data_IF_119964118505
#
_entry.id   IF_119964118505
#
_cell.length_a   1.000
_cell.length_b   1.000
_cell.length_c   1.000
_cell.angle_alpha   90.00
_cell.angle_beta   90.00
_cell.angle_gamma   90.00
#
_symmetry.space_group_name_H-M   'P 1'
#
loop_
_entity.id
_entity.type
_entity.pdbx_description
1 polymer ?
#
# COMPACT_ATOMS: atom_id res chain seq x y z
N UNK A 1 -20.27 -5.61 -92.12
CA UNK A 1 -21.18 -5.07 -92.92
C UNK A 1 -21.97 -4.39 -92.47
N UNK A 2 -22.35 -3.27 -93.73
CA UNK A 2 -22.95 -1.69 -93.68
C UNK A 2 -24.34 -2.30 -94.83
N UNK A 3 -25.07 -3.47 -94.21
CA UNK A 3 -26.38 -3.44 -95.08
C UNK A 3 -27.50 -3.32 -94.10
N UNK A 4 -28.13 -2.28 -94.09
CA UNK A 4 -29.37 -1.60 -93.42
C UNK A 4 -30.34 -2.19 -93.42
N UNK A 5 -31.60 -2.19 -92.45
CA UNK A 5 -32.72 -2.94 -92.65
C UNK A 5 -33.53 -2.21 -94.21
N UNK A 6 -33.50 -0.81 -93.88
CA UNK A 6 -34.05 0.21 -94.81
C UNK A 6 -33.22 -0.45 -96.36
N UNK A 7 -31.87 -0.65 -96.61
CA UNK A 7 -31.14 -1.08 -97.69
C UNK A 7 -32.09 -2.45 -98.15
N UNK A 8 -32.07 -3.33 -97.42
CA UNK A 8 -32.55 -4.70 -97.85
C UNK A 8 -34.05 -4.23 -98.39
N UNK A 9 -34.95 -3.41 -97.38
CA UNK A 9 -35.92 -3.12 -98.38
C UNK A 9 -36.11 -2.58 -99.54
N UNK A 10 -35.33 -1.49 -99.76
CA UNK A 10 -35.74 -0.70 -100.80
C UNK A 10 -34.46 -1.54 -101.70
N UNK A 11 -33.89 -2.78 -101.89
CA UNK A 11 -33.04 -2.94 -102.41
C UNK A 11 -34.10 -3.63 -103.80
N UNK A 12 -33.69 -2.72 -105.32
CA UNK A 12 -34.14 -3.62 -106.00
C UNK A 12 -32.91 -4.63 -106.98
N UNK A 13 -33.31 -5.69 -107.79
CA UNK A 13 -32.84 -6.43 -108.63
C UNK A 13 -33.35 -6.26 -110.34
N UNK A 14 -32.41 -6.57 -110.94
CA UNK A 14 -32.43 -6.93 -112.64
C UNK A 14 -33.53 -7.78 -112.80
N UNK A 15 -34.28 -7.67 -113.67
CA UNK A 15 -35.59 -7.95 -114.46
C UNK A 15 -34.54 -9.01 -115.81
N UNK A 16 -35.22 -10.15 -115.79
CA UNK A 16 -34.28 -11.43 -116.42
C UNK A 16 -35.91 -12.40 -117.05
N UNK A 17 -35.57 -13.14 -118.24
CA UNK A 17 -36.72 -13.45 -118.46
C UNK A 17 -35.85 -15.09 -117.88
N UNK A 18 -37.21 -15.69 -117.34
CA UNK A 18 -37.81 -16.98 -115.97
C UNK A 18 -36.67 -16.47 -114.74
N UNK A 19 -36.88 -15.50 -114.35
CA UNK A 19 -36.88 -15.35 -112.96
C UNK A 19 -37.63 -15.53 -112.10
N UNK A 20 -37.50 -15.07 -110.65
CA UNK A 20 -37.89 -15.35 -109.23
C UNK A 20 -39.26 -14.54 -109.69
N UNK A 21 -40.55 -14.90 -109.20
CA UNK A 21 -41.44 -13.63 -108.90
C UNK A 21 -41.35 -12.83 -108.01
N UNK A 22 -41.33 -11.70 -108.25
CA UNK A 22 -41.02 -10.12 -108.10
C UNK A 22 -41.78 -9.84 -106.58
N UNK A 23 -43.02 -10.51 -106.64
CA UNK A 23 -44.08 -9.76 -105.47
C UNK A 23 -43.53 -11.30 -104.46
N UNK A 24 -43.05 -11.87 -104.21
CA UNK A 24 -42.50 -12.93 -103.92
C UNK A 24 -41.21 -12.65 -102.89
N UNK A 25 -40.44 -12.10 -103.85
CA UNK A 25 -39.02 -11.79 -103.50
C UNK A 25 -39.20 -10.67 -102.64
N UNK A 26 -40.07 -9.53 -102.92
CA UNK A 26 -40.43 -8.01 -102.21
C UNK A 26 -41.07 -8.68 -100.71
N UNK A 27 -42.04 -9.55 -100.92
CA UNK A 27 -42.67 -10.29 -99.52
C UNK A 27 -41.41 -11.05 -98.86
N UNK A 28 -40.45 -11.60 -98.89
CA UNK A 28 -39.46 -12.10 -98.17
C UNK A 28 -38.46 -11.25 -97.46
N UNK A 29 -37.94 -9.94 -98.76
CA UNK A 29 -37.49 -8.70 -98.21
C UNK A 29 -37.60 -8.08 -97.21
N UNK A 30 -38.89 -7.99 -97.33
CA UNK A 30 -39.89 -7.70 -96.12
C UNK A 30 -39.12 -7.79 -94.76
N UNK A 31 -39.83 -9.22 -94.80
CA UNK A 31 -40.05 -9.74 -93.43
C UNK A 31 -38.41 -10.22 -92.80
N UNK A 32 -37.50 -10.29 -94.44
CA UNK A 32 -35.69 -10.34 -93.55
C UNK A 32 -35.63 -9.08 -93.14
N UNK A 33 -36.02 -7.74 -93.82
CA UNK A 33 -35.80 -6.60 -93.32
C UNK A 33 -36.31 -6.38 -91.57
N UNK A 34 -37.37 -6.70 -91.37
CA UNK A 34 -38.02 -6.91 -90.23
C UNK A 34 -37.04 -7.36 -89.32
N UNK A 35 -36.70 -9.00 -89.41
CA UNK A 35 -36.02 -9.57 -88.68
C UNK A 35 -34.45 -8.96 -88.21
N UNK A 36 -34.28 -8.37 -89.13
CA UNK A 36 -32.67 -7.74 -89.61
C UNK A 36 -32.63 -6.80 -88.51
N UNK A 37 -33.96 -5.69 -88.29
CA UNK A 37 -34.14 -4.55 -87.33
C UNK A 37 -34.14 -5.26 -85.91
N UNK A 38 -35.13 -6.00 -85.65
CA UNK A 38 -34.97 -6.72 -84.93
C UNK A 38 -33.88 -7.06 -83.74
N UNK A 39 -32.70 -8.11 -84.96
CA UNK A 39 -31.64 -8.53 -84.90
C UNK A 39 -30.87 -7.63 -84.18
N UNK A 40 -30.89 -6.19 -84.86
CA UNK A 40 -29.52 -5.13 -84.57
C UNK A 40 -29.91 -4.27 -83.53
N UNK A 41 -31.48 -3.80 -83.25
CA UNK A 41 -31.52 -3.70 -82.10
C UNK A 41 -31.57 -5.03 -81.14
N UNK A 42 -31.54 -5.76 -80.61
CA UNK A 42 -31.57 -6.30 -79.95
C UNK A 42 -30.04 -6.48 -79.51
N UNK A 43 -29.10 -6.75 -80.82
CA UNK A 43 -27.55 -6.65 -80.79
C UNK A 43 -27.05 -5.68 -80.26
N UNK A 44 -27.71 -4.15 -80.46
CA UNK A 44 -27.31 -3.02 -79.68
C UNK A 44 -27.59 -2.93 -78.31
N UNK A 45 -29.00 -3.09 -77.90
CA UNK A 45 -29.03 -3.48 -76.73
C UNK A 45 -28.77 -4.50 -75.50
N UNK A 46 -28.16 -5.66 -76.25
CA UNK A 46 -26.69 -6.29 -75.51
C UNK A 46 -25.23 -5.70 -75.34
N UNK A 47 -24.90 -5.06 -76.41
CA UNK A 47 -23.85 -4.19 -76.33
C UNK A 47 -23.82 -2.96 -75.52
N UNK A 48 -25.02 -2.33 -75.58
CA UNK A 48 -25.27 -1.69 -74.47
C UNK A 48 -25.14 -2.55 -73.06
N UNK A 49 -26.00 -3.55 -72.58
CA UNK A 49 -25.87 -4.15 -71.28
C UNK A 49 -24.82 -4.78 -70.83
N UNK A 50 -24.09 -5.08 -72.16
CA UNK A 50 -22.52 -5.17 -72.04
C UNK A 50 -21.66 -4.69 -71.27
N UNK A 51 -21.44 -3.24 -71.74
CA UNK A 51 -20.62 -2.06 -71.38
C UNK A 51 -20.75 -1.48 -70.13
N UNK A 52 -21.99 -1.35 -69.77
CA UNK A 52 -22.90 -1.57 -68.71
C UNK A 52 -22.56 -2.68 -67.28
N UNK A 53 -22.37 -3.88 -67.64
CA UNK A 53 -21.92 -5.06 -66.88
C UNK A 53 -20.54 -4.74 -66.60
N UNK A 54 -19.63 -4.52 -67.57
CA UNK A 54 -18.44 -4.33 -67.62
C UNK A 54 -17.43 -2.97 -66.80
N UNK A 55 -18.44 -1.90 -66.91
CA UNK A 55 -18.12 -0.56 -65.85
C UNK A 55 -18.37 -0.90 -64.54
N UNK A 56 -19.22 -2.07 -64.14
CA UNK A 56 -19.74 -1.87 -63.09
C UNK A 56 -18.94 -3.01 -62.97
N UNK A 57 -18.14 -4.02 -62.74
CA UNK A 57 -17.01 -4.88 -62.52
C UNK A 57 -15.70 -4.39 -62.28
N UNK A 58 -15.54 -3.40 -63.56
CA UNK A 58 -14.41 -2.35 -63.20
C UNK A 58 -14.31 -1.73 -61.84
N UNK A 59 -15.62 -1.20 -61.71
CA UNK A 59 -15.95 -0.24 -60.26
C UNK A 59 -15.66 -1.26 -58.93
N UNK A 60 -16.68 -2.46 -59.09
CA UNK A 60 -16.10 -2.83 -58.00
C UNK A 60 -14.87 -3.85 -57.50
N UNK A 61 -14.23 -4.14 -58.78
CA UNK A 61 -12.45 -4.72 -58.98
C UNK A 61 -12.01 -3.43 -58.25
N UNK A 62 -12.25 -2.24 -58.10
CA UNK A 62 -11.12 -1.04 -57.88
C UNK A 62 -11.45 -0.71 -56.36
N UNK A 63 -13.12 -1.26 -56.08
CA UNK A 63 -13.45 -1.47 -54.78
C UNK A 63 -12.67 -2.41 -54.08
N UNK A 64 -12.32 -3.40 -54.61
CA UNK A 64 -11.74 -4.29 -53.48
C UNK A 64 -10.62 -4.02 -53.19
N UNK A 65 -9.69 -3.65 -54.71
CA UNK A 65 -8.69 -3.19 -54.41
C UNK A 65 -8.21 -2.20 -53.49
N UNK A 66 -9.14 -1.27 -53.33
CA UNK A 66 -8.89 -0.55 -51.88
C UNK A 66 -9.31 -1.07 -50.71
N UNK A 67 -10.32 -1.49 -50.77
CA UNK A 67 -10.50 -2.62 -49.45
C UNK A 67 -9.44 -3.66 -49.41
N UNK A 68 -8.60 -4.12 -50.11
CA UNK A 68 -7.80 -4.94 -49.67
C UNK A 68 -6.50 -4.02 -49.33
N UNK A 69 -6.50 -2.77 -50.15
CA UNK A 69 -5.00 -2.09 -49.19
C UNK A 69 -4.95 -1.79 -48.17
N UNK A 70 -6.31 -0.96 -47.77
CA UNK A 70 -7.13 -0.21 -46.50
C UNK A 70 -6.80 -1.72 -45.00
N UNK A 71 -7.46 -3.21 -45.81
CA UNK A 71 -7.06 -4.35 -44.69
C UNK A 71 -5.87 -4.27 -44.44
N UNK A 72 -4.86 -3.84 -45.37
CA UNK A 72 -3.91 -4.74 -45.38
C UNK A 72 -2.76 -3.60 -44.53
N UNK A 73 -3.07 -2.13 -44.92
CA UNK A 73 -2.63 -0.93 -44.39
C UNK A 73 -2.95 -1.34 -42.67
N UNK A 74 -4.03 -1.70 -42.44
CA UNK A 74 -4.83 -2.03 -41.03
C UNK A 74 -3.79 -3.26 -39.92
N UNK A 75 -3.72 -4.55 -41.12
CA UNK A 75 -2.83 -4.88 -40.37
C UNK A 75 -1.69 -4.53 -40.39
N UNK A 76 -0.30 -3.55 -41.01
CA UNK A 76 0.56 -3.65 -40.81
C UNK A 76 0.54 -2.52 -39.84
N UNK A 77 -0.61 -1.52 -39.39
CA UNK A 77 -0.65 -0.61 -38.39
C UNK A 77 -1.19 -1.60 -37.34
N UNK A 78 -1.81 -2.49 -37.09
CA UNK A 78 -1.75 -3.55 -35.58
C UNK A 78 -0.06 -3.91 -35.23
N UNK A 79 0.58 -4.51 -36.39
CA UNK A 79 1.91 -5.22 -35.97
C UNK A 79 2.45 -4.19 -35.62
N UNK A 80 2.58 -2.82 -36.35
CA UNK A 80 3.38 -2.10 -35.45
C UNK A 80 3.03 -1.51 -34.04
N UNK A 81 2.22 -1.43 -33.72
CA UNK A 81 1.36 -0.97 -32.55
C UNK A 81 2.22 -2.01 -31.45
N UNK A 82 1.90 -3.41 -32.01
CA UNK A 82 2.05 -4.23 -31.11
C UNK A 82 3.53 -4.34 -30.96
N UNK A 83 4.25 -4.73 -32.03
CA UNK A 83 6.14 -3.95 -31.57
C UNK A 83 6.07 -2.49 -31.21
N UNK A 84 5.77 -1.61 -31.12
CA UNK A 84 6.13 -0.58 -30.27
C UNK A 84 5.38 -1.08 -28.84
N UNK A 85 3.91 -1.36 -28.68
CA UNK A 85 4.03 -1.84 -27.59
C UNK A 85 4.80 -2.53 -26.57
N UNK A 86 5.33 -3.49 -26.97
CA UNK A 86 6.83 -4.62 -26.76
C UNK A 86 7.96 -3.93 -26.56
N UNK A 87 8.32 -3.20 -27.50
CA UNK A 87 9.47 -3.05 -26.74
C UNK A 87 9.39 -1.01 -25.84
N UNK A 88 8.43 -0.49 -25.71
CA UNK A 88 7.69 -0.03 -24.61
C UNK A 88 7.63 -0.80 -23.24
N UNK A 89 7.10 -1.87 -23.27
CA UNK A 89 6.93 -2.39 -22.42
C UNK A 89 8.66 -2.90 -21.61
N UNK A 90 8.83 -3.58 -22.92
CA UNK A 90 10.48 -4.21 -22.33
C UNK A 90 11.62 -3.08 -21.68
N UNK A 91 11.33 -1.77 -22.59
CA UNK A 91 11.69 -0.63 -21.80
C UNK A 91 11.33 -0.23 -20.22
N UNK A 92 10.10 -0.26 -20.24
CA UNK A 92 9.69 0.18 -18.95
C UNK A 92 9.79 -0.90 -17.73
N UNK A 93 9.63 -2.04 -18.01
CA UNK A 93 10.57 -3.39 -17.27
C UNK A 93 12.04 -3.03 -16.92
N UNK A 94 12.52 -2.77 -17.99
CA UNK A 94 14.20 -2.71 -17.94
C UNK A 94 14.32 -0.98 -16.96
N UNK A 95 14.00 -0.03 -17.05
CA UNK A 95 13.51 1.09 -16.33
C UNK A 95 13.53 0.75 -15.00
N UNK A 96 12.32 -0.25 -14.47
CA UNK A 96 11.75 -0.43 -13.49
C UNK A 96 13.23 -1.60 -12.50
N UNK A 97 13.42 -2.43 -13.24
CA UNK A 97 14.79 -3.11 -12.53
C UNK A 97 15.91 -1.98 -12.26
N UNK A 98 16.31 -1.32 -13.07
CA UNK A 98 17.44 -0.16 -12.68
C UNK A 98 16.72 0.57 -11.18
N UNK A 99 15.89 1.03 -11.37
CA UNK A 99 14.92 1.65 -10.65
C UNK A 99 15.31 0.74 -9.05
N UNK A 100 14.81 -0.36 -8.84
CA UNK A 100 14.54 -1.57 -8.12
C UNK A 100 16.10 -1.55 -7.54
N UNK A 101 16.94 -1.89 -8.79
CA UNK A 101 18.06 -1.99 -7.96
C UNK A 101 19.06 -0.69 -7.34
N UNK A 102 18.87 0.49 -7.71
CA UNK A 102 19.17 1.77 -7.48
C UNK A 102 18.96 1.77 -6.02
N UNK A 103 17.40 1.06 -5.99
CA UNK A 103 16.47 2.19 -4.77
C UNK A 103 17.19 0.85 -3.69
N UNK A 104 17.96 -0.28 -3.84
CA UNK A 104 17.82 -1.72 -2.75
C UNK A 104 19.77 -1.26 -2.29
N UNK A 105 20.18 -0.89 -3.56
CA UNK A 105 21.64 -0.46 -3.07
C UNK A 105 21.50 1.25 -2.50
N UNK A 106 21.28 1.88 -2.81
CA UNK A 106 20.61 3.27 -1.84
C UNK A 106 19.94 2.61 -0.45
N UNK A 107 19.74 1.72 -0.22
CA UNK A 107 19.35 0.86 0.84
C UNK A 107 20.02 0.34 1.76
N UNK A 108 21.10 -0.51 0.86
CA UNK A 108 22.00 -1.17 1.40
C UNK A 108 23.06 0.30 2.27
N UNK A 109 23.74 1.47 1.03
CA UNK A 109 24.23 2.12 1.72
C UNK A 109 23.74 2.81 2.72
N UNK A 110 22.98 3.20 2.64
CA UNK A 110 22.67 3.74 4.52
C UNK A 110 22.48 2.70 5.74
N UNK A 111 21.57 1.79 5.14
CA UNK A 111 22.24 0.66 6.37
C UNK A 111 23.12 0.87 7.00
N UNK A 112 24.27 1.22 5.87
CA UNK A 112 25.49 0.47 5.81
C UNK A 112 26.16 1.52 6.85
N UNK A 113 26.22 3.01 6.56
CA UNK A 113 26.44 4.02 6.74
C UNK A 113 25.74 4.47 8.72
N UNK A 114 24.28 3.57 8.55
CA UNK A 114 23.65 3.66 10.19
C UNK A 114 24.58 2.45 10.97
N UNK A 115 24.94 1.23 10.39
CA UNK A 115 25.77 0.16 11.43
C UNK A 115 27.31 0.74 11.90
N UNK A 116 27.91 1.94 10.64
CA UNK A 116 29.13 2.38 11.11
C UNK A 116 29.17 3.61 12.28
N UNK A 117 28.01 4.21 11.89
CA UNK A 117 28.01 5.50 12.97
C UNK A 117 27.13 4.69 14.61
N UNK A 118 26.73 3.58 14.43
CA UNK A 118 25.90 2.65 15.80
C UNK A 118 27.60 2.41 16.61
N UNK A 119 28.51 1.80 15.66
CA UNK A 119 29.46 1.07 16.33
C UNK A 119 30.59 1.90 16.63
N UNK A 120 30.60 3.70 15.91
CA UNK A 120 31.63 4.40 16.32
C UNK A 120 30.67 5.33 17.78
N UNK A 121 29.75 5.15 17.83
CA UNK A 121 29.13 5.95 19.07
C UNK A 121 29.26 4.60 20.03
N UNK A 122 28.68 3.22 19.96
CA UNK A 122 29.03 2.32 20.62
C UNK A 122 30.59 2.13 21.40
N UNK A 123 31.69 1.92 20.35
CA UNK A 123 33.22 2.64 20.58
C UNK A 123 33.55 3.22 21.83
N UNK A 124 33.19 4.83 21.33
CA UNK A 124 32.69 6.05 22.21
C UNK A 124 32.02 5.40 23.53
N UNK A 125 30.85 5.35 23.50
CA UNK A 125 30.44 4.86 25.31
C UNK A 125 31.23 4.00 26.12
N UNK A 126 31.87 2.73 25.33
CA UNK A 126 32.16 1.87 25.88
C UNK A 126 33.88 2.49 26.35
N UNK A 127 34.61 3.73 25.57
CA UNK A 127 35.43 4.41 26.38
C UNK A 127 34.88 5.14 27.85
N UNK A 128 34.14 6.04 27.30
CA UNK A 128 33.35 6.74 28.37
C UNK A 128 33.13 6.08 29.60
N UNK A 129 32.35 4.56 29.41
CA UNK A 129 32.55 3.96 30.72
C UNK A 129 33.10 3.70 31.10
N UNK A 130 34.35 3.18 30.47
CA UNK A 130 35.57 2.37 30.98
C UNK A 130 35.94 3.79 32.16
N UNK A 131 35.86 5.00 31.15
CA UNK A 131 36.87 6.29 32.14
C UNK A 131 35.73 6.40 33.39
N UNK A 132 34.52 6.35 33.22
CA UNK A 132 33.50 6.65 34.66
C UNK A 132 34.21 5.44 35.45
N UNK A 133 33.79 4.00 34.87
CA UNK A 133 34.35 3.28 35.78
C UNK A 133 35.74 3.39 36.80
N UNK A 134 36.39 3.40 36.00
CA UNK A 134 37.92 4.33 36.70
C UNK A 134 38.06 5.18 37.51
N UNK A 135 37.35 6.58 37.50
CA UNK A 135 37.22 6.98 38.15
C UNK A 135 36.29 6.94 39.04
N UNK A 136 35.35 5.94 39.14
CA UNK A 136 34.50 5.59 40.58
C UNK A 136 35.43 4.53 41.32
N UNK A 137 36.14 3.74 40.55
CA UNK A 137 36.98 2.85 41.23
C UNK A 137 38.15 3.82 42.14
N UNK A 138 38.64 4.82 41.42
CA UNK A 138 39.73 5.80 42.10
C UNK A 138 38.93 6.44 43.67
N UNK A 139 37.72 6.98 43.39
CA UNK A 139 36.76 7.48 43.98
C UNK A 139 36.47 6.79 45.65
N UNK A 140 36.06 5.33 45.37
CA UNK A 140 35.72 4.06 46.30
C UNK A 140 37.61 4.05 47.45
N UNK A 141 38.28 3.74 46.67
CA UNK A 141 40.26 3.52 47.04
C UNK A 141 40.17 4.66 47.97
N UNK A 142 40.25 6.48 47.85
CA UNK A 142 40.03 7.13 48.15
C UNK A 142 39.19 7.12 49.76
N UNK A 143 37.78 6.89 49.35
CA UNK A 143 37.11 6.41 50.80
C UNK A 143 37.47 5.39 51.60
N UNK A 144 38.13 4.48 50.77
CA UNK A 144 38.91 3.38 52.08
C UNK A 144 39.94 3.97 52.56
N UNK A 145 41.24 4.46 52.30
CA UNK A 145 42.17 5.65 52.67
C UNK A 145 42.07 5.96 53.93
N UNK A 146 40.41 6.76 53.56
CA UNK A 146 39.70 8.08 54.32
C UNK A 146 39.66 7.31 55.91
N UNK A 147 38.79 5.83 55.84
CA UNK A 147 38.39 4.84 56.71
C UNK A 147 39.61 4.62 57.30
N UNK A 148 40.32 4.09 57.02
CA UNK A 148 41.80 3.57 56.91
C UNK A 148 42.70 4.53 57.98
N UNK A 149 42.64 5.63 57.34
CA UNK A 149 43.21 6.95 58.32
C UNK A 149 42.61 7.32 59.67
N UNK A 150 41.03 7.36 59.79
CA UNK A 150 39.93 7.65 60.59
C UNK A 150 40.16 6.31 61.81
N UNK A 151 40.26 5.11 61.30
CA UNK A 151 40.63 3.89 62.28
C UNK A 151 42.09 4.50 63.26
N UNK A 152 43.35 4.82 62.76
CA UNK A 152 44.74 5.15 63.07
C UNK A 152 43.94 6.20 63.81
N UNK A 153 43.31 7.30 63.82
CA UNK A 153 42.98 8.51 64.93
C UNK A 153 42.48 7.95 65.54
N UNK A 154 40.97 7.14 65.25
CA UNK A 154 40.43 6.85 66.67
C UNK A 154 41.06 6.08 67.92
N UNK A 155 41.88 4.93 67.19
CA UNK A 155 43.24 3.87 67.93
C UNK A 155 44.48 5.35 69.09
N UNK A 156 44.61 6.41 68.01
CA UNK A 156 46.09 7.03 68.37
C UNK A 156 45.01 7.58 69.86
N UNK A 157 43.43 8.17 69.81
CA UNK A 157 43.03 8.85 70.36
C UNK A 157 42.60 7.96 71.37
N UNK A 158 41.94 6.48 71.68
CA UNK A 158 41.79 5.95 72.59
C UNK A 158 43.38 5.46 73.59
N UNK A 159 44.47 5.25 72.93
CA UNK A 159 45.01 5.04 73.35
C UNK A 159 45.66 6.30 74.20
N UNK A 160 45.72 7.84 73.49
CA UNK A 160 45.67 8.68 74.53
C UNK A 160 44.96 8.93 75.39
N UNK A 161 43.93 8.62 75.81
CA UNK A 161 43.09 8.64 76.74
C UNK A 161 43.33 7.88 77.82
N UNK A 162 43.29 6.47 77.31
CA UNK A 162 43.65 5.51 78.01
C UNK A 162 45.59 5.73 78.64
N UNK A 163 46.29 6.35 78.23
CA UNK A 163 47.66 6.84 78.67
C UNK A 163 46.84 7.87 79.83
N UNK A 164 46.13 8.75 79.70
CA UNK A 164 45.80 9.96 80.60
C UNK A 164 45.01 9.48 81.84
N UNK A 165 44.43 8.16 81.88
CA UNK A 165 43.80 7.18 82.45
C UNK A 165 44.61 6.78 83.12
N UNK A 166 45.36 5.88 82.73
CA UNK A 166 47.03 5.60 83.46
C UNK A 166 47.98 6.33 84.32
N UNK A 167 48.20 7.53 83.71
CA UNK A 167 48.78 8.31 84.42
C UNK A 167 47.42 8.89 85.72
N UNK A 168 46.24 9.28 85.69
CA UNK A 168 45.46 9.48 86.64
C UNK A 168 45.47 8.32 87.86
N UNK A 169 45.33 6.91 87.40
CA UNK A 169 45.89 5.81 87.93
C UNK A 169 47.33 5.72 89.13
N UNK A 170 48.13 6.22 88.58
CA UNK A 170 49.52 6.32 88.93
C UNK A 170 49.48 7.61 90.04
N UNK A 171 49.07 8.46 89.65
CA UNK A 171 49.26 9.75 90.62
C UNK A 171 47.85 9.53 91.76
N UNK A 172 46.60 8.96 91.49
CA UNK A 172 46.04 8.74 92.48
C UNK A 172 45.92 7.61 93.20
N UNK A 173 46.90 6.93 93.50
CA UNK A 173 47.04 5.34 94.38
C UNK A 173 45.84 5.23 95.13
N UNK A 174 44.62 4.57 94.54
CA UNK A 174 43.30 3.77 94.91
C UNK A 174 43.63 3.51 96.79
N UNK A 175 44.81 2.68 96.87
CA UNK A 175 44.66 2.35 98.28
C UNK A 175 44.60 3.60 98.95
N UNK A 176 46.07 4.74 99.26
CA UNK A 176 45.75 6.68 99.73
C UNK A 176 44.66 6.85 99.31
N UNK A 177 43.85 6.86 98.51
CA UNK A 177 42.72 7.73 98.73
C UNK A 177 41.66 6.92 99.34
N UNK A 178 41.54 5.81 99.37
CA UNK A 178 40.60 4.71 100.08
C UNK A 178 40.85 5.16 101.65
N UNK A 179 42.29 4.94 101.71
CA UNK A 179 42.50 5.30 103.17
C UNK A 179 42.18 6.60 103.59
N UNK A 180 42.62 7.95 103.10
CA UNK A 180 42.04 9.24 103.83
C UNK A 180 40.01 9.14 103.83
N UNK A 181 39.72 8.83 102.61
CA UNK A 181 37.98 8.53 102.76
C UNK A 181 37.83 7.99 104.10
N UNK A 182 38.68 6.52 104.29
CA UNK A 182 38.46 5.91 105.43
C UNK A 182 38.57 6.89 106.53
N UNK A 183 39.18 7.54 106.76
CA UNK A 183 40.20 8.37 108.01
C UNK A 183 39.19 9.70 108.06
N UNK A 184 37.87 10.42 106.67
CA UNK A 184 36.89 10.86 107.11
C UNK A 184 36.08 10.54 107.55
N UNK A 185 35.95 9.35 106.87
CA UNK A 185 34.85 8.60 107.87
C UNK A 185 34.87 8.61 109.30
N UNK A 186 36.01 8.64 109.82
CA UNK A 186 36.08 8.27 111.21
C UNK A 186 35.84 9.68 111.96
N UNK A 187 36.78 10.67 111.18
CA UNK A 187 36.53 12.28 111.57
C UNK A 187 35.06 12.37 111.65
N UNK A 188 34.53 12.24 110.83
CA UNK A 188 32.64 12.14 111.17
C UNK A 188 32.12 11.47 112.09
N UNK A 189 32.56 10.19 112.61
CA UNK A 189 32.02 9.71 113.89
C UNK A 189 32.61 10.24 115.04
N UNK A 190 33.13 10.84 115.24
CA UNK A 190 33.08 11.64 116.06
C UNK A 190 32.50 12.66 116.57
N UNK A 191 31.70 13.57 115.57
CA UNK A 191 30.86 14.34 116.09
C UNK A 191 29.20 13.88 116.53
N UNK A 192 29.32 13.93 118.29
CA UNK A 192 27.69 13.98 118.20
C UNK A 192 27.41 15.30 118.62
N UNK A 193 26.57 15.89 117.80
CA UNK A 193 25.78 17.46 117.43
C UNK A 193 25.27 17.68 119.32
N UNK A 194 24.82 18.58 119.20
CA UNK A 194 23.82 19.25 120.30
C UNK A 194 22.51 19.18 119.35
N UNK A 195 21.16 18.44 119.46
CA UNK A 195 20.21 18.69 119.67
C UNK A 195 19.23 19.95 120.28
N UNK A 196 18.68 21.28 119.54
CA UNK A 196 17.44 21.33 120.12
C UNK A 196 17.04 23.05 119.46
N UNK A 197 16.20 23.67 119.31
CA UNK A 197 14.40 23.18 119.01
C UNK A 197 13.95 22.94 118.06
N UNK A 198 12.96 22.20 117.79
CA UNK A 198 11.91 22.33 117.13
C UNK A 198 10.73 23.61 116.63
N UNK A 199 11.02 24.00 115.18
CA UNK A 199 10.08 25.00 114.91
C UNK A 199 9.68 24.11 113.53
N UNK A 200 8.24 23.88 113.32
CA UNK A 200 7.35 23.60 112.22
C UNK A 200 6.88 24.15 111.46
N UNK A 201 7.21 23.48 110.47
CA UNK A 201 6.73 24.18 108.79
C UNK A 201 5.33 24.92 108.49
N UNK A 202 5.63 25.39 107.57
CA UNK A 202 4.19 25.13 106.56
C UNK A 202 4.90 25.65 105.28
N UNK A 203 3.96 24.70 104.82
CA UNK A 203 3.36 24.98 103.19
C UNK A 203 4.69 25.05 101.74
N UNK A 204 3.84 23.58 100.93
CA UNK A 204 3.71 23.37 99.90
C UNK A 204 3.47 24.97 98.96
N UNK A 205 4.55 24.83 98.20
CA UNK A 205 4.69 25.48 97.00
C UNK A 205 4.81 24.26 95.43
N UNK A 206 3.63 23.50 95.41
CA UNK A 206 3.58 22.74 93.84
C UNK A 206 4.26 23.61 93.29
N UNK A 207 5.62 23.36 92.57
CA UNK A 207 6.11 23.91 91.46
C UNK A 207 6.00 22.80 90.06
N UNK A 208 4.98 22.31 89.54
CA UNK A 208 5.15 21.70 88.24
C UNK A 208 5.95 20.81 87.57
N UNK A 209 6.84 19.42 88.18
CA UNK A 209 7.41 18.71 86.62
C UNK A 209 6.31 20.05 85.57
N UNK A 210 7.08 20.15 84.63
CA UNK A 210 7.24 20.01 83.39
C UNK A 210 7.53 19.07 83.17
N UNK A 211 6.75 18.34 82.47
CA UNK A 211 7.57 16.99 81.12
C UNK A 211 7.95 18.12 80.45
N UNK A 212 9.11 18.01 80.30
CA UNK A 212 9.55 19.16 78.67
C UNK A 212 9.12 17.63 78.06
N UNK A 213 8.06 17.79 77.32
CA UNK A 213 7.64 17.10 75.99
C UNK A 213 8.82 16.88 75.10
N UNK A 214 8.87 15.66 74.95
CA UNK A 214 9.46 15.73 73.66
C UNK A 214 9.03 16.14 72.70
N UNK A 215 9.57 17.10 72.07
CA UNK A 215 8.67 17.32 70.93
C UNK A 215 9.85 16.32 69.52
N UNK A 216 8.80 15.66 69.39
CA UNK A 216 8.54 15.12 67.83
C UNK A 216 9.83 14.44 67.54
N UNK A 217 10.16 13.10 66.77
CA UNK A 217 11.08 12.81 66.33
C UNK A 217 10.79 13.91 65.09
N UNK A 218 11.77 14.25 64.52
CA UNK A 218 11.49 14.51 62.85
C UNK A 218 11.64 13.31 62.32
N UNK A 219 10.43 13.06 61.96
CA UNK A 219 9.95 11.89 61.11
C UNK A 219 10.91 12.61 59.78
N UNK A 220 11.83 12.59 59.54
CA UNK A 220 12.23 13.28 58.38
C UNK A 220 11.65 12.38 57.16
N UNK A 221 10.46 13.28 56.97
CA UNK A 221 9.88 13.69 55.64
C UNK A 221 10.80 13.91 54.13
N UNK A 222 11.41 12.58 54.11
CA UNK A 222 12.04 12.51 53.13
C UNK A 222 10.91 12.98 51.36
N UNK A 223 10.87 13.89 51.38
CA UNK A 223 10.49 14.26 49.86
C UNK A 223 11.11 13.20 49.09
N UNK A 224 11.01 12.18 49.04
CA UNK A 224 11.11 11.19 47.97
C UNK A 224 10.57 12.10 46.68
N UNK A 225 11.16 12.97 45.93
CA UNK A 225 11.53 13.29 44.58
C UNK A 225 11.64 11.78 43.67
N UNK A 226 10.15 11.17 43.78
CA UNK A 226 10.43 10.44 42.64
C UNK A 226 9.98 10.73 41.58
N UNK A 227 11.25 10.89 40.55
CA UNK A 227 11.37 11.27 39.53
C UNK A 227 11.31 10.38 38.66
N UNK A 228 9.55 9.75 38.51
CA UNK A 228 9.35 8.46 37.71
C UNK A 228 8.92 9.48 36.50
N UNK A 229 9.16 9.11 35.58
CA UNK A 229 8.91 10.05 34.33
C UNK A 229 7.51 9.21 33.82
N UNK A 230 6.52 9.94 34.07
CA UNK A 230 5.47 9.18 33.63
C UNK A 230 5.55 10.15 31.92
N UNK A 231 5.53 8.83 31.14
CA UNK A 231 5.74 8.80 30.08
C UNK A 231 4.27 9.07 29.42
N UNK A 232 3.98 10.17 29.52
CA UNK A 232 2.29 10.38 28.70
C UNK A 232 3.07 10.19 27.22
N UNK A 233 2.06 9.47 27.08
CA UNK A 233 2.50 9.44 25.30
C UNK A 233 1.55 10.37 24.77
N UNK A 234 1.70 11.49 24.22
CA UNK A 234 1.04 12.38 23.33
C UNK A 234 0.98 11.88 22.17
N UNK A 235 0.13 11.10 21.46
CA UNK A 235 -0.18 10.37 20.62
C UNK A 235 -0.69 11.76 19.55
N UNK A 236 0.38 11.74 18.91
CA UNK A 236 0.14 13.08 17.45
C UNK A 236 -1.25 12.76 16.80
N UNK A 237 -1.89 13.56 17.02
CA UNK A 237 -3.46 13.42 16.28
C UNK A 237 -3.19 14.12 14.84
N UNK A 238 -3.04 13.33 13.72
CA UNK A 238 -3.28 13.67 12.41
C UNK A 238 -3.96 14.96 11.96
N UNK A 239 -3.45 15.89 11.11
CA UNK A 239 -3.96 16.82 10.83
C UNK A 239 -5.12 16.66 9.82
N UNK A 240 -5.90 17.64 9.88
CA UNK A 240 -7.16 17.86 8.74
C UNK A 240 -6.12 19.28 8.39
N UNK A 241 -6.50 19.74 7.29
CA UNK A 241 -5.73 21.09 6.99
C UNK A 241 -6.92 21.84 6.38
N UNK A 242 -6.96 23.19 7.44
CA UNK A 242 -8.58 24.29 6.68
C UNK A 242 -8.10 24.68 5.15
N UNK A 243 -8.92 25.01 4.34
CA UNK A 243 -8.93 25.60 2.85
C UNK A 243 -8.18 27.06 2.80
N UNK A 244 -7.05 27.29 2.43
CA UNK A 244 -6.56 28.60 1.86
C UNK A 244 -7.19 28.96 0.74
N UNK A 245 -7.26 30.32 0.87
CA UNK A 245 -7.90 31.31 -0.16
C UNK A 245 -7.39 31.75 -1.60
N UNK A 246 -8.04 31.58 -2.46
CA UNK A 246 -8.01 31.51 -3.85
C UNK A 246 -7.29 33.05 -4.11
N UNK A 247 -6.37 32.87 -5.10
CA UNK A 247 -5.22 34.20 -5.24
C UNK A 247 -5.64 33.67 -7.07
N UNK A 248 -6.02 34.97 -8.04
CA UNK A 248 -6.69 35.01 -8.97
C UNK A 248 -4.85 35.76 -9.53
N UNK A 249 -4.82 34.62 -10.65
CA UNK A 249 -3.63 34.81 -11.73
C UNK A 249 -4.63 35.46 -12.75
N UNK A 250 -3.75 36.85 -13.21
CA UNK A 250 -4.12 37.22 -14.63
C UNK A 250 -3.12 36.91 -15.56
N UNK A 251 -3.44 36.53 -16.72
CA UNK A 251 -2.87 35.73 -17.80
C UNK A 251 -1.91 36.97 -18.99
N UNK A 252 -0.56 37.34 -18.72
CA UNK A 252 -0.47 38.32 -20.08
C UNK A 252 0.56 37.73 -20.20
N UNK A 253 1.34 37.47 -21.18
CA UNK A 253 2.76 37.21 -22.18
C UNK A 253 2.36 37.13 -23.31
N UNK A 254 3.80 37.56 -24.13
CA UNK A 254 3.55 38.31 -25.71
C UNK A 254 3.42 37.72 -26.82
N UNK A 255 2.91 38.40 -27.68
CA UNK A 255 2.44 37.90 -29.03
C UNK A 255 3.80 37.61 -30.12
N UNK A 256 3.29 37.25 -31.25
CA UNK A 256 3.86 37.13 -32.88
C UNK A 256 2.66 36.68 -33.37
N UNK A 257 2.79 37.56 -34.48
CA UNK A 257 1.57 37.39 -35.89
C UNK A 257 1.98 36.15 -36.24
N UNK A 258 0.96 35.87 -37.35
CA UNK A 258 0.83 36.84 -39.00
C UNK A 258 -1.15 36.59 -39.58
N UNK A 259 -1.21 37.54 -39.78
CA UNK A 259 -2.68 37.36 -41.15
C UNK A 259 -2.92 36.10 -41.96
N UNK A 260 -3.85 36.17 -42.08
CA UNK A 260 -4.38 35.89 -43.38
C UNK A 260 -6.13 35.21 -43.36
N UNK A 261 -6.80 36.37 -43.74
CA UNK A 261 -8.69 35.99 -43.95
C UNK A 261 -8.49 34.74 -45.13
N UNK A 262 -9.66 33.95 -44.59
CA UNK A 262 -10.22 32.75 -45.62
C UNK A 262 -11.92 33.15 -44.99
N UNK A 263 -12.49 33.95 -45.54
CA UNK A 263 -14.31 33.19 -45.62
C UNK A 263 -14.51 31.98 -45.55
N UNK A 264 -15.56 31.50 -44.80
CA UNK A 264 -16.15 30.52 -45.45
C UNK A 264 -17.98 30.77 -44.80
N UNK A 265 -18.96 30.83 -45.32
CA UNK A 265 -20.17 30.86 -44.82
C UNK A 265 -20.94 29.29 -45.17
N UNK A 266 -21.51 29.13 -44.68
CA UNK A 266 -22.71 28.16 -44.60
C UNK A 266 -23.47 28.29 -42.63
N UNK A 267 -24.21 27.54 -43.01
CA UNK A 267 -26.01 28.06 -43.63
C UNK A 267 -26.87 28.03 -42.70
N UNK A 268 -28.13 29.21 -42.64
CA UNK A 268 -29.17 29.33 -41.95
C UNK A 268 -29.87 28.01 -41.71
N UNK A 269 -30.16 27.57 -40.28
CA UNK A 269 -31.19 26.18 -40.09
C UNK A 269 -32.52 27.15 -40.26
N UNK A 270 -32.82 26.56 -41.03
CA UNK A 270 -35.08 26.81 -40.77
C UNK A 270 -35.28 25.39 -40.47
N UNK A 271 -35.73 25.23 -38.76
CA UNK A 271 -36.99 24.64 -38.59
C UNK A 271 -37.65 24.25 -39.11
N UNK A 272 -37.63 22.86 -39.31
CA UNK A 272 -38.86 21.59 -40.17
C UNK A 272 -39.52 20.98 -39.07
N UNK A 273 -40.86 21.17 -38.62
CA UNK A 273 -40.75 20.32 -37.03
C UNK A 273 -41.32 19.00 -37.53
N UNK A 274 -40.47 17.56 -36.60
CA UNK A 274 -41.06 16.23 -36.67
C UNK A 274 -42.57 16.58 -36.69
N UNK A 275 -42.65 14.96 -37.37
CA UNK A 275 -43.87 14.39 -37.31
C UNK A 275 -43.51 13.34 -36.43
N UNK A 276 -44.94 13.42 -35.34
CA UNK A 276 -45.18 12.30 -34.55
C UNK A 276 -44.39 10.83 -34.40
N UNK A 277 -43.92 9.83 -34.14
CA UNK A 277 -44.14 8.61 -34.23
C UNK A 277 -45.05 7.81 -33.98
N UNK A 278 -45.64 7.06 -35.38
CA UNK A 278 -46.67 5.95 -35.66
C UNK A 278 -46.48 4.84 -34.78
N UNK A 279 -47.38 4.16 -33.95
CA UNK A 279 -47.56 3.20 -33.07
C UNK A 279 -47.17 2.18 -33.62
N UNK A 280 -46.03 1.30 -33.53
CA UNK A 280 -45.01 0.33 -33.94
C UNK A 280 -46.09 -1.15 -33.48
N UNK A 281 -46.12 -1.77 -34.51
CA UNK A 281 -46.86 -3.09 -33.73
C UNK A 281 -46.65 -3.97 -33.44
N UNK A 282 -47.14 -4.59 -32.24
CA UNK A 282 -46.10 -5.75 -31.38
C UNK A 282 -46.33 -6.93 -32.48
N UNK A 283 -44.69 -7.50 -32.07
CA UNK A 283 -44.54 -8.74 -32.77
C UNK A 283 -45.44 -10.03 -32.27
N UNK A 284 -46.30 -10.71 -33.39
CA UNK A 284 -47.27 -12.22 -33.32
C UNK A 284 -45.93 -13.26 -32.55
N UNK A 285 -46.21 -13.90 -31.58
CA UNK A 285 -45.64 -14.92 -31.48
C UNK A 285 -44.59 -16.17 -32.73
N UNK A 286 -44.03 -15.93 -32.73
CA UNK A 286 -43.58 -17.65 -33.59
C UNK A 286 -43.79 -18.97 -33.07
N UNK A 287 -44.35 -19.49 -33.31
CA UNK A 287 -44.84 -20.83 -33.23
C UNK A 287 -43.39 -21.97 -34.12
N UNK A 288 -42.20 -22.18 -33.01
CA UNK A 288 -41.24 -23.00 -33.36
C UNK A 288 -41.76 -24.49 -33.49
N UNK A 289 -41.17 -25.28 -34.75
CA UNK A 289 -41.91 -26.63 -34.79
C UNK A 289 -40.21 -27.14 -34.34
N UNK A 290 -39.84 -28.52 -33.79
CA UNK A 290 -38.78 -28.65 -33.27
C UNK A 290 -37.80 -29.22 -34.49
N UNK A 291 -36.80 -28.66 -34.78
CA UNK A 291 -36.41 -29.37 -35.75
C UNK A 291 -35.14 -30.13 -35.01
N UNK A 292 -34.95 -31.37 -34.71
CA UNK A 292 -33.89 -32.06 -34.07
C UNK A 292 -32.78 -32.27 -34.59
N UNK A 293 -31.69 -31.60 -34.47
CA UNK A 293 -30.24 -31.37 -34.54
C UNK A 293 -30.07 -32.00 -33.11
N UNK A 294 -29.59 -33.35 -33.35
CA UNK A 294 -28.75 -34.15 -32.32
C UNK A 294 -27.52 -34.05 -32.82
N UNK A 295 -26.68 -33.30 -32.88
CA UNK A 295 -25.03 -33.29 -32.78
C UNK A 295 -24.97 -32.82 -31.28
N UNK A 296 -24.27 -33.48 -30.54
CA UNK A 296 -23.50 -33.16 -28.80
C UNK A 296 -22.27 -32.07 -29.36
N UNK A 297 -22.75 -30.79 -28.65
CA UNK A 297 -21.78 -29.92 -28.59
C UNK A 297 -20.64 -29.93 -28.07
N UNK A 298 -19.36 -30.42 -28.74
CA UNK A 298 -18.00 -30.36 -27.81
C UNK A 298 -18.40 -29.42 -27.09
N UNK A 299 -18.63 -29.28 -25.80
CA UNK A 299 -18.14 -27.93 -25.17
C UNK A 299 -16.61 -27.97 -25.12
N UNK A 300 -15.66 -27.08 -25.58
CA UNK A 300 -14.48 -26.70 -25.80
C UNK A 300 -14.33 -26.28 -24.21
N UNK A 301 -13.28 -27.40 -23.47
CA UNK A 301 -12.74 -26.75 -21.73
C UNK A 301 -11.84 -25.54 -22.33
N UNK A 302 -12.47 -24.50 -21.66
CA UNK A 302 -11.85 -23.49 -21.55
C UNK A 302 -10.67 -23.18 -20.36
N UNK A 303 -9.38 -22.82 -21.06
CA UNK A 303 -8.40 -22.65 -20.10
C UNK A 303 -8.06 -22.57 -19.20
N UNK A 304 -9.15 -21.79 -18.55
CA UNK A 304 -9.82 -21.79 -17.12
C UNK A 304 -9.98 -22.98 -16.46
N UNK A 305 -10.44 -24.28 -17.08
CA UNK A 305 -11.20 -25.40 -16.43
C UNK A 305 -9.60 -26.62 -16.42
N UNK A 306 -9.03 -25.98 -17.40
CA UNK A 306 -7.82 -27.09 -17.59
C UNK A 306 -6.25 -26.13 -16.36
N UNK A 307 -6.35 -25.10 -15.70
CA UNK A 307 -6.22 -24.57 -14.78
C UNK A 307 -5.91 -25.13 -13.48
N UNK A 308 -7.77 -25.04 -13.09
CA UNK A 308 -8.58 -25.73 -12.06
C UNK A 308 -8.08 -26.86 -11.70
N UNK A 309 -7.92 -27.52 -12.73
CA UNK A 309 -7.90 -29.04 -13.10
C UNK A 309 -6.15 -29.81 -12.48
N UNK A 310 -5.62 -28.65 -13.27
CA UNK A 310 -3.49 -28.60 -12.57
C UNK A 310 -4.08 -28.11 -11.41
N UNK A 311 -4.60 -27.59 -10.97
CA UNK A 311 -4.59 -26.82 -9.19
C UNK A 311 -4.90 -28.29 -8.35
N UNK A 312 -6.18 -28.62 -8.78
CA UNK A 312 -6.46 -29.67 -8.37
C UNK A 312 -5.96 -31.17 -7.85
N UNK A 313 -4.82 -31.08 -9.24
CA UNK A 313 -3.86 -32.20 -9.33
C UNK A 313 -2.80 -31.95 -8.44
N UNK A 314 -2.19 -30.45 -8.21
CA UNK A 314 -1.02 -30.17 -7.34
C UNK A 314 -1.53 -30.46 -6.10
N UNK A 315 -2.72 -29.83 -5.19
CA UNK A 315 -3.47 -29.87 -4.19
C UNK A 315 -3.81 -31.52 -3.65
N UNK A 316 -3.65 -32.52 -4.74
CA UNK A 316 -3.79 -33.87 -4.53
C UNK A 316 -2.42 -34.42 -4.38
N UNK A 317 -1.58 -34.06 -4.95
CA UNK A 317 -0.07 -34.79 -5.09
C UNK A 317 0.38 -34.04 -3.43
N UNK A 318 0.48 -32.65 -3.37
CA UNK A 318 0.57 -32.05 -1.93
C UNK A 318 0.17 -33.11 -0.97
N UNK A 319 -1.50 -33.31 -0.36
CA UNK A 319 -1.99 -34.26 0.35
C UNK A 319 -0.98 -35.48 0.49
N UNK A 320 -1.33 -36.19 -0.77
CA UNK A 320 0.11 -37.88 -0.80
C UNK A 320 1.39 -37.48 -0.34
N UNK A 321 2.02 -36.16 -0.89
CA UNK A 321 3.14 -36.20 -0.34
C UNK A 321 3.02 -35.92 1.06
N UNK A 322 2.35 -35.18 1.85
CA UNK A 322 1.95 -34.74 3.32
C UNK A 322 1.67 -36.42 3.98
N UNK A 323 1.06 -37.08 3.39
CA UNK A 323 0.72 -37.95 4.24
C UNK A 323 1.63 -39.80 3.90
N UNK A 324 2.16 -39.18 3.00
CA UNK A 324 3.75 -40.54 2.56
C UNK A 324 4.58 -40.09 3.57
N UNK A 325 4.78 -38.54 4.15
CA UNK A 325 6.26 -38.03 5.14
C UNK A 325 5.74 -38.39 6.11
N UNK A 326 4.86 -39.55 6.67
CA UNK A 326 4.51 -39.34 8.44
C UNK A 326 5.68 -40.24 9.14
N UNK A 327 6.42 -39.75 9.23
CA UNK A 327 7.90 -40.27 10.21
C UNK A 327 8.45 -38.81 10.45
N UNK A 328 8.32 -38.73 12.05
CA UNK A 328 8.71 -37.07 12.81
C UNK A 328 7.99 -35.94 12.86
N UNK A 329 7.50 -35.63 13.94
CA UNK A 329 6.15 -34.67 14.29
C UNK A 329 5.36 -34.95 14.47
N UNK A 330 4.09 -35.27 14.85
CA UNK A 330 2.82 -34.64 14.65
C UNK A 330 2.88 -33.69 16.30
N UNK A 331 2.09 -32.16 16.12
CA UNK A 331 1.97 -32.49 17.68
C UNK A 331 0.43 -32.76 17.62
N UNK A 332 -0.20 -32.93 19.11
CA UNK A 332 -1.23 -33.46 19.64
C UNK A 332 -2.16 -32.37 19.22
N UNK A 333 -3.23 -32.61 18.07
CA UNK A 333 -4.46 -32.08 17.89
C UNK A 333 -5.36 -32.41 18.80
N UNK A 334 -6.19 -31.34 20.04
CA UNK A 334 -7.03 -31.78 20.85
C UNK A 334 -8.63 -31.70 20.02
N UNK A 335 -9.11 -33.08 20.12
CA UNK A 335 -10.77 -33.57 19.54
C UNK A 335 -11.21 -31.83 19.48
N UNK A 336 -11.87 -31.72 18.71
CA UNK A 336 -13.28 -30.98 18.31
C UNK A 336 -14.83 -31.33 19.41
N UNK A 337 -15.22 -30.87 20.17
CA UNK A 337 -16.67 -30.78 20.73
C UNK A 337 -17.74 -31.47 20.00
N UNK A 338 -18.58 -32.33 20.25
CA UNK A 338 -19.58 -32.63 19.81
C UNK A 338 -20.69 -31.98 20.06
N UNK A 339 -21.00 -31.30 18.96
CA UNK A 339 -22.29 -30.21 18.58
C UNK A 339 -23.65 -31.72 18.40
N UNK A 340 -24.37 -31.14 20.21
CA UNK A 340 -25.25 -32.06 19.99
C UNK A 340 -26.79 -31.17 19.36
N UNK A 341 -27.54 -31.50 18.70
CA UNK A 341 -29.19 -31.57 18.92
C UNK A 341 -29.74 -30.45 18.32
N UNK A 342 -30.59 -30.84 17.50
CA UNK A 342 -31.34 -29.31 16.60
C UNK A 342 -32.16 -28.33 17.61
N UNK A 343 -32.53 -27.71 17.05
CA UNK A 343 -33.32 -26.64 17.86
C UNK A 343 -33.52 -25.92 17.30
N UNK A 344 -34.88 -25.33 16.06
CA UNK A 344 -35.24 -24.08 15.62
C UNK A 344 -35.47 -23.18 16.84
N UNK A 345 -35.37 -21.91 16.81
CA UNK A 345 -35.42 -21.03 17.71
C UNK A 345 -36.31 -19.66 16.66
N UNK A 346 -36.80 -19.89 15.26
CA UNK A 346 -37.61 -18.84 15.06
C UNK A 346 -38.88 -18.83 14.60
N UNK A 347 -39.63 -20.11 15.47
CA UNK A 347 -40.64 -19.86 15.82
C UNK A 347 -41.81 -18.89 16.80
N UNK A 348 -40.92 -18.29 17.13
CA UNK A 348 -41.57 -17.07 18.68
C UNK A 348 -40.63 -16.07 18.22
N UNK A 349 -41.42 -14.86 17.52
CA UNK A 349 -41.79 -13.75 17.43
C UNK A 349 -42.34 -13.04 16.22
#
# INVERSE_FOLDING_TARGET
MKISAIEIRKHTFEKIFRGYDPDEVDAFLNSLSQEWERYSSENNLLKMQLEYAEKELAKLKDIESTLFRTLKAAEDTSKLIEKEANENAEKRIEESRVAANDLVTEAEQRTSQIIKQTEDRLAKFKEDFAQEVKIQERDFRAIENFRDNLIVQLSSLANSALETVERFEQKYDKESVLNKMEDIKKHIAEIEIPKKPLYQAPVRIEVEEKPVESPAEPEVEVVLQDDKPELVFEVAEEQEPEPEPVFEIDPELPGVEPEEEIQAVAPVVTEVPEPEPAPVPEPEPVREEPVAYNRPRQTQRTAADEAEEVLAEMHKVAEKARDSSAGINRPRESSPPKKSGGGSFFDQI
#
